data_IF_021250524823
#
_entry.id   IF_021250524823
#
_cell.length_a   1.000
_cell.length_b   1.000
_cell.length_c   1.000
_cell.angle_alpha   90.00
_cell.angle_beta   90.00
_cell.angle_gamma   90.00
#
_symmetry.space_group_name_H-M   'P 1'
#
loop_
_entity.id
_entity.type
_entity.pdbx_description
1 polymer ?
#
# COMPACT_ATOMS: atom_id res chain seq x y z
N UNK A 1 8.90 -5.64 -15.25
CA UNK A 1 8.13 -5.32 -14.18
C UNK A 1 6.48 -5.53 -14.39
N UNK A 2 6.06 -6.04 -13.25
CA UNK A 2 4.45 -5.83 -13.20
C UNK A 2 3.96 -4.89 -12.81
N UNK A 3 2.70 -4.43 -14.07
CA UNK A 3 1.79 -3.39 -12.89
C UNK A 3 0.10 -3.89 -13.32
N UNK A 4 -0.85 -3.76 -12.16
CA UNK A 4 -2.15 -4.15 -11.91
C UNK A 4 -3.03 -3.11 -11.26
N UNK A 5 -4.20 -2.62 -11.80
CA UNK A 5 -4.80 -1.61 -11.64
C UNK A 5 -6.29 -2.21 -11.06
N UNK A 6 -6.12 -1.76 -9.74
CA UNK A 6 -7.36 -2.27 -8.93
C UNK A 6 -8.42 -1.55 -8.86
N UNK A 7 -10.01 -1.43 -9.32
CA UNK A 7 -10.78 -0.68 -9.24
C UNK A 7 -11.22 -0.33 -7.78
N UNK A 8 -10.92 -1.02 -6.78
CA UNK A 8 -11.90 -1.40 -5.48
C UNK A 8 -10.21 -1.22 -4.71
N UNK A 9 -10.69 -1.37 -3.87
CA UNK A 9 -9.96 -0.90 -2.43
C UNK A 9 -9.30 -2.68 -2.49
N UNK A 10 -7.59 -2.39 -2.09
CA UNK A 10 -6.71 -3.29 -2.25
C UNK A 10 -7.05 -4.37 -1.11
N UNK A 11 -7.07 -6.00 -1.43
CA UNK A 11 -7.06 -6.90 -0.55
C UNK A 11 -6.06 -8.09 -0.81
N UNK A 12 -5.55 -9.23 0.43
CA UNK A 12 -5.00 -10.15 0.53
C UNK A 12 -5.02 -10.94 -0.74
N UNK A 13 -5.92 -10.97 -1.53
CA UNK A 13 -5.88 -11.65 -2.81
C UNK A 13 -5.32 -10.91 -4.24
N UNK A 14 -5.36 -9.33 -4.04
CA UNK A 14 -4.12 -9.20 -4.82
C UNK A 14 -2.78 -9.43 -4.45
N UNK A 15 -2.15 -9.43 -3.70
CA UNK A 15 -0.99 -9.58 -3.24
C UNK A 15 -0.91 -10.80 -3.50
N UNK A 16 -1.64 -12.45 -3.26
CA UNK A 16 -1.74 -13.45 -4.35
C UNK A 16 -1.13 -13.47 -5.31
N UNK A 17 -2.09 -12.52 -6.27
CA UNK A 17 -2.46 -12.79 -7.99
C UNK A 17 -1.03 -12.02 -8.26
N UNK A 18 -0.32 -11.07 -7.41
CA UNK A 18 0.79 -10.30 -8.14
C UNK A 18 2.02 -11.30 -7.61
N UNK A 19 2.20 -11.92 -6.40
CA UNK A 19 2.74 -13.11 -6.24
C UNK A 19 3.27 -14.41 -7.19
N UNK A 20 1.96 -14.60 -7.58
CA UNK A 20 2.06 -15.25 -9.39
C UNK A 20 2.93 -14.61 -10.44
N UNK A 21 1.95 -13.67 -10.92
CA UNK A 21 2.81 -13.05 -11.95
C UNK A 21 4.21 -12.93 -12.00
N UNK A 22 4.81 -12.63 -10.57
CA UNK A 22 6.42 -12.20 -10.81
C UNK A 22 7.04 -13.59 -10.62
N UNK A 23 6.41 -14.57 -9.82
CA UNK A 23 7.12 -15.67 -10.14
C UNK A 23 6.92 -16.42 -11.58
N UNK A 24 6.15 -15.99 -12.29
CA UNK A 24 5.81 -16.73 -13.67
C UNK A 24 6.74 -15.88 -14.68
N UNK A 25 6.94 -14.31 -14.12
CA UNK A 25 8.17 -13.28 -14.96
C UNK A 25 9.52 -13.60 -14.64
N UNK A 26 9.63 -13.90 -13.56
CA UNK A 26 10.86 -14.56 -12.85
C UNK A 26 11.71 -15.77 -13.85
N UNK A 27 10.66 -16.77 -13.71
CA UNK A 27 11.29 -18.34 -14.59
C UNK A 27 11.12 -17.88 -16.16
N UNK A 28 10.09 -17.11 -16.66
CA UNK A 28 10.34 -17.39 -18.10
C UNK A 28 10.69 -15.94 -18.86
N UNK A 29 10.39 -14.57 -18.32
CA UNK A 29 10.71 -13.32 -18.72
C UNK A 29 11.88 -12.57 -18.38
N UNK A 30 12.51 -13.13 -17.53
CA UNK A 30 13.78 -12.24 -17.25
C UNK A 30 14.82 -12.79 -17.77
N UNK A 31 16.17 -12.26 -18.09
CA UNK A 31 16.90 -12.85 -18.96
C UNK A 31 18.48 -12.79 -17.90
N UNK A 32 19.38 -13.59 -17.61
CA UNK A 32 20.28 -13.33 -17.03
C UNK A 32 21.28 -12.40 -17.23
N UNK A 33 21.27 -11.62 -16.08
CA UNK A 33 21.91 -10.57 -15.64
C UNK A 33 20.96 -9.16 -15.55
N UNK A 34 19.76 -9.51 -15.80
CA UNK A 34 18.61 -8.54 -15.62
C UNK A 34 18.30 -8.31 -13.75
N UNK A 35 17.47 -7.72 -13.54
CA UNK A 35 17.27 -7.07 -11.80
C UNK A 35 15.53 -8.04 -12.06
N UNK A 36 15.52 -8.60 -10.71
CA UNK A 36 14.34 -9.35 -10.05
C UNK A 36 13.09 -8.43 -11.07
N UNK A 37 11.98 -9.68 -10.70
CA UNK A 37 10.56 -8.00 -11.31
C UNK A 37 10.11 -7.70 -10.12
N UNK A 38 9.66 -6.71 -10.31
CA UNK A 38 8.78 -5.49 -9.40
C UNK A 38 7.13 -5.85 -9.74
N UNK A 39 6.84 -5.96 -8.72
CA UNK A 39 4.74 -5.60 -8.72
C UNK A 39 4.84 -4.44 -8.36
N UNK A 40 3.89 -3.75 -9.02
CA UNK A 40 2.87 -2.69 -8.60
C UNK A 40 1.29 -2.75 -9.06
N UNK A 41 0.88 -2.63 -7.39
CA UNK A 41 -0.71 -2.34 -7.47
C UNK A 41 -1.10 -0.79 -7.44
N UNK A 42 -1.65 -0.61 -8.01
CA UNK A 42 -3.00 0.64 -8.06
C UNK A 42 -4.06 0.49 -7.63
N UNK A 43 -4.65 0.69 -6.94
CA UNK A 43 -5.57 0.56 -6.06
C UNK A 43 -6.62 1.95 -5.87
N UNK A 44 -7.96 1.98 -6.11
CA UNK A 44 -8.55 2.96 -5.30
C UNK A 44 -8.30 3.95 -4.06
N UNK A 45 -8.36 2.42 -3.16
CA UNK A 45 -8.24 2.79 -1.40
C UNK A 45 -7.32 1.51 -1.63
N UNK A 46 -6.64 1.73 0.50
CA UNK A 46 -5.75 0.86 0.87
C UNK A 46 -5.96 0.76 2.50
N UNK A 47 -5.82 -0.32 3.10
CA UNK A 47 -6.14 -0.44 4.52
C UNK A 47 -4.33 -0.90 4.60
N UNK A 48 -3.59 0.10 5.53
CA UNK A 48 -2.10 -0.33 5.80
C UNK A 48 -2.16 -1.46 6.62
N UNK A 49 -2.92 -1.85 7.09
CA UNK A 49 -2.62 -3.16 8.06
C UNK A 49 -2.85 -4.05 6.82
N UNK A 50 -3.80 -3.99 6.19
CA UNK A 50 -4.37 -5.20 5.13
C UNK A 50 -2.90 -5.07 4.12
N UNK A 51 -2.38 -4.37 3.96
CA UNK A 51 -1.46 -4.18 3.05
C UNK A 51 -0.35 -4.66 3.47
N UNK A 52 0.15 -3.92 5.26
CA UNK A 52 1.34 -5.05 5.85
C UNK A 52 1.25 -6.47 5.88
N UNK A 53 0.08 -7.18 6.32
CA UNK A 53 -0.03 -8.36 6.15
C UNK A 53 -0.13 -8.96 5.17
N UNK A 54 -0.85 -8.90 4.07
CA UNK A 54 -0.66 -9.31 2.69
C UNK A 54 0.70 -9.32 2.59
N UNK A 55 1.65 -8.09 2.38
CA UNK A 55 2.69 -8.22 1.67
C UNK A 55 3.72 -9.05 3.06
N UNK A 56 3.64 -9.15 4.09
CA UNK A 56 4.75 -9.51 4.63
C UNK A 56 5.17 -10.82 4.65
N UNK A 57 4.53 -11.54 3.75
CA UNK A 57 4.56 -13.09 3.63
C UNK A 57 5.69 -13.68 1.89
N UNK A 58 5.14 -12.09 1.25
CA UNK A 58 5.82 -12.39 -0.08
C UNK A 58 7.35 -12.06 -0.52
N UNK A 59 8.04 -12.79 -0.77
CA UNK A 59 9.67 -12.68 -1.20
C UNK A 59 9.49 -12.09 -1.93
N UNK A 60 8.94 -11.58 -3.10
CA UNK A 60 8.65 -11.00 -4.61
C UNK A 60 8.93 -9.47 -3.63
N UNK A 61 9.22 -8.53 -4.71
CA UNK A 61 9.01 -6.76 -4.19
C UNK A 61 7.82 -6.56 -5.06
N UNK A 62 6.64 -6.53 -3.89
CA UNK A 62 5.32 -5.73 -4.52
C UNK A 62 5.72 -4.68 -3.73
N UNK A 63 4.66 -3.41 -4.34
CA UNK A 63 4.34 -2.22 -3.79
C UNK A 63 3.01 -2.11 -4.09
N UNK A 64 2.37 -1.71 -3.37
CA UNK A 64 0.85 -1.19 -3.16
C UNK A 64 0.31 0.26 -2.97
N UNK A 65 0.02 1.25 -3.56
CA UNK A 65 -0.37 2.37 -3.71
C UNK A 65 -1.59 2.64 -3.84
N UNK A 66 -2.54 3.79 -3.50
CA UNK A 66 -3.56 4.42 -4.23
C UNK A 66 -3.39 4.91 -5.33
N UNK A 67 -4.34 5.05 -6.13
CA UNK A 67 -4.21 6.13 -7.50
C UNK A 67 -4.72 7.22 -7.41
N UNK A 68 -4.68 8.37 -8.11
CA UNK A 68 -5.32 9.54 -7.96
C UNK A 68 -6.49 9.52 -9.11
N UNK A 69 -7.23 9.87 -9.64
CA UNK A 69 -8.36 9.62 -10.33
C UNK A 69 -8.38 11.24 -10.98
N UNK A 70 -7.47 12.03 -10.69
CA UNK A 70 -7.79 13.51 -11.18
C UNK A 70 -6.13 13.57 -11.22
N UNK A 71 -5.59 14.11 -12.71
CA UNK A 71 -4.26 14.45 -12.49
C UNK A 71 -4.06 15.91 -12.04
N UNK A 72 -2.96 16.01 -11.03
CA UNK A 72 -3.06 17.11 -10.25
C UNK A 72 -2.36 18.44 -11.52
N UNK A 73 -2.76 19.83 -10.45
CA UNK A 73 -2.23 20.94 -11.87
C UNK A 73 -0.54 20.91 -12.32
N UNK A 74 -0.26 20.95 -13.07
CA UNK A 74 1.12 20.76 -13.45
C UNK A 74 2.51 21.26 -12.83
N UNK A 75 2.41 22.63 -12.09
CA UNK A 75 2.96 23.18 -10.95
C UNK A 75 3.10 22.16 -9.82
N UNK A 76 2.29 21.78 -9.75
CA UNK A 76 1.65 20.59 -8.26
C UNK A 76 2.85 19.47 -8.92
N UNK A 77 2.72 18.69 -9.98
CA UNK A 77 2.80 17.73 -10.67
C UNK A 77 4.76 17.99 -10.27
N UNK A 78 5.19 19.07 -11.38
CA UNK A 78 6.59 19.23 -11.30
C UNK A 78 7.41 19.28 -9.87
N UNK A 79 6.35 19.91 -9.25
CA UNK A 79 7.48 20.18 -7.51
C UNK A 79 7.63 18.55 -6.88
N UNK A 80 6.47 17.85 -7.33
CA UNK A 80 6.68 16.05 -6.31
C UNK A 80 7.75 16.21 -7.57
N UNK A 81 7.41 15.53 -8.53
CA UNK A 81 8.15 15.23 -9.29
C UNK A 81 10.13 15.43 -8.95
N UNK A 82 10.27 16.85 -9.07
CA UNK A 82 11.26 17.38 -8.35
C UNK A 82 12.04 17.05 -7.02
N UNK A 83 10.77 16.94 -6.12
CA UNK A 83 11.22 16.62 -5.20
C UNK A 83 11.46 15.20 -4.75
N UNK A 84 10.98 14.28 -5.29
CA UNK A 84 11.30 12.48 -5.25
C UNK A 84 12.48 12.90 -6.24
N UNK A 85 12.77 13.33 -7.22
CA UNK A 85 14.42 13.30 -7.80
C UNK A 85 15.20 13.68 -7.07
N UNK A 86 15.46 14.63 -6.58
CA UNK A 86 16.29 15.15 -4.91
C UNK A 86 16.48 14.00 -4.40
N UNK A 87 15.29 13.95 -3.94
CA UNK A 87 15.22 12.46 -2.73
C UNK A 87 16.03 11.09 -2.96
N UNK A 88 15.84 10.45 -4.48
CA UNK A 88 16.52 9.40 -5.03
C UNK A 88 17.99 10.04 -4.96
N UNK A 89 18.59 10.94 -5.72
CA UNK A 89 20.25 11.45 -6.02
C UNK A 89 20.83 11.46 -4.64
N UNK A 90 20.36 11.69 -3.73
CA UNK A 90 20.76 11.76 -1.76
C UNK A 90 20.99 10.83 -1.43
N UNK A 91 19.92 9.58 -2.04
CA UNK A 91 20.27 7.83 -1.41
C UNK A 91 20.01 7.65 -0.31
N UNK A 92 19.00 8.50 -0.25
CA UNK A 92 17.48 8.33 1.32
C UNK A 92 16.13 8.23 1.62
N UNK A 93 16.24 6.84 0.89
CA UNK A 93 14.79 6.03 0.94
C UNK A 93 14.74 5.37 2.03
N UNK A 94 14.66 6.37 3.28
CA UNK A 94 13.70 4.93 4.65
C UNK A 94 12.48 5.11 4.41
N UNK A 95 12.14 3.93 4.21
CA UNK A 95 10.66 3.65 4.08
C UNK A 95 9.77 4.36 4.81
N UNK A 96 9.01 5.35 4.05
CA UNK A 96 7.63 5.72 5.05
C UNK A 96 6.87 5.11 5.26
N UNK A 97 7.04 4.44 6.58
CA UNK A 97 5.90 4.06 7.49
C UNK A 97 5.54 5.52 7.92
N UNK A 98 4.49 6.02 7.59
CA UNK A 98 3.55 6.86 8.05
C UNK A 98 2.92 6.83 9.52
N UNK A 99 2.98 6.79 10.31
CA UNK A 99 1.98 6.80 11.64
C UNK A 99 1.26 7.85 11.34
N UNK A 100 0.18 6.70 11.43
CA UNK A 100 -1.24 7.65 11.76
C UNK A 100 -1.70 8.28 13.06
N UNK A 101 -1.03 9.25 13.38
CA UNK A 101 -1.87 9.97 14.15
C UNK A 101 -2.92 11.14 13.57
N UNK A 102 -4.04 11.12 13.95
CA UNK A 102 -4.86 11.54 14.50
C UNK A 102 -6.57 11.54 13.98
N UNK A 103 -6.80 10.60 14.74
CA UNK A 103 -8.64 11.68 14.93
C UNK A 103 -9.09 10.82 16.12
N UNK A 104 -9.48 11.85 17.48
CA UNK A 104 -9.63 11.55 18.16
C UNK A 104 -10.72 12.93 18.12
N UNK A 105 -12.12 13.01 18.58
CA UNK A 105 -13.16 13.54 18.73
C UNK A 105 -14.33 12.81 17.53
N UNK A 106 -15.46 12.65 17.65
CA UNK A 106 -16.25 13.14 18.44
C UNK A 106 -16.96 11.89 19.43
N UNK A 107 -17.27 12.65 20.21
CA UNK A 107 -18.63 12.42 21.28
C UNK A 107 -19.59 12.88 20.87
N UNK A 108 -20.88 12.11 20.46
CA UNK A 108 -22.33 12.34 20.07
C UNK A 108 -23.30 10.91 19.97
N UNK A 109 -23.23 10.61 21.02
CA UNK A 109 -24.17 9.93 21.86
C UNK A 109 -25.90 9.96 21.13
N UNK A 110 -25.96 8.34 21.69
CA UNK A 110 -27.57 7.34 21.08
C UNK A 110 -27.51 6.10 21.39
N UNK A 111 -27.56 6.08 22.53
CA UNK A 111 -28.59 5.11 23.60
C UNK A 111 -29.13 3.96 22.43
N UNK A 112 -28.42 2.53 22.79
CA UNK A 112 -28.93 1.24 22.95
C UNK A 112 -28.17 0.60 24.04
N UNK A 113 -29.37 0.42 25.24
CA UNK A 113 -29.36 -0.10 26.71
C UNK A 113 -29.69 -1.81 25.80
N UNK A 114 -28.25 -2.14 26.59
CA UNK A 114 -28.69 -4.06 27.37
C UNK A 114 -27.15 -4.47 27.24
N UNK A 115 -27.20 -4.73 28.44
CA UNK A 115 -27.04 -5.17 29.61
C UNK A 115 -26.67 -6.44 29.61
N UNK A 116 -25.30 -6.72 30.34
CA UNK A 116 -25.35 -7.98 31.65
C UNK A 116 -23.86 -7.91 31.88
N UNK A 117 -23.40 -7.63 33.63
CA UNK A 117 -22.66 -7.63 34.23
C UNK A 117 -21.70 -8.83 34.05
N UNK A 118 -20.37 -8.81 34.20
CA UNK A 118 -19.72 -9.65 34.05
C UNK A 118 -18.07 -8.83 34.49
N UNK A 119 -17.78 -8.34 35.09
CA UNK A 119 -16.25 -8.16 36.47
C UNK A 119 -15.26 -9.73 35.63
N UNK A 120 -14.44 -9.11 35.39
CA UNK A 120 -12.94 -9.77 35.56
C UNK A 120 -11.90 -8.91 35.70
N UNK A 121 -11.12 -8.68 36.73
CA UNK A 121 -10.01 -8.24 37.23
C UNK A 121 -8.66 -9.11 36.42
N UNK A 122 -7.42 -8.18 36.49
CA UNK A 122 -6.56 -8.82 36.21
C UNK A 122 -5.99 -8.83 34.49
#
# INVERSE_FOLDING_TARGET
MVIDLKLGAFTHADAGQMNLYLNYAREHLVVAGEADPVGLILCSDKDDAVVHYAMGGINARVFASTYRTVLPDEATLRREILAVDRGLKQGHFRGRRRASRSCRAERADGHFAAGLSGRWTR
#
